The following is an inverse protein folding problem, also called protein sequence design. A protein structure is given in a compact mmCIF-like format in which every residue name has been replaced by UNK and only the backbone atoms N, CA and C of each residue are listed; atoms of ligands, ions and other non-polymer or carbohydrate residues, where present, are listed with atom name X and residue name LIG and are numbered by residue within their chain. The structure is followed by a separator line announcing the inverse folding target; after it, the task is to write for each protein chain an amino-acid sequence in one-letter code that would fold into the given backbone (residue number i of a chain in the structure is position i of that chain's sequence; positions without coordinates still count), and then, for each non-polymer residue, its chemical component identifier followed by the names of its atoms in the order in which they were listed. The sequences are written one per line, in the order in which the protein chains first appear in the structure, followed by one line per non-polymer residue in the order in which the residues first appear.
data_IF_777004118626
#
_entry.id   IF_777004118626
#
_cell.length_a   1.000
_cell.length_b   1.000
_cell.length_c   1.000
_cell.angle_alpha   90.00
_cell.angle_beta   90.00
_cell.angle_gamma   90.00
#
_symmetry.space_group_name_H-M   'P 1'
#
loop_
_entity.id
_entity.type
_entity.pdbx_description
1 polymer ?
#
# COMPACT_ATOMS: atom_id res chain seq x y z
N UNK A 1 27.99 34.87 -28.82
CA UNK A 1 27.30 34.14 -28.87
C UNK A 1 27.91 32.69 -29.01
N UNK A 2 27.31 32.02 -27.85
CA UNK A 2 27.39 30.91 -27.16
C UNK A 2 26.77 29.73 -27.77
N UNK A 3 27.20 29.30 -28.63
CA UNK A 3 26.51 27.96 -28.77
C UNK A 3 25.95 27.02 -28.37
N UNK A 4 24.47 26.28 -27.76
CA UNK A 4 23.86 25.95 -26.78
C UNK A 4 23.93 24.36 -27.57
N UNK A 5 24.54 23.47 -27.06
CA UNK A 5 24.85 22.09 -27.37
C UNK A 5 23.97 21.74 -26.99
N UNK A 6 22.46 21.20 -27.40
CA UNK A 6 21.81 20.00 -26.48
C UNK A 6 22.26 18.91 -27.46
N UNK A 7 22.47 17.97 -26.68
CA UNK A 7 22.93 16.51 -26.82
C UNK A 7 21.89 15.92 -26.74
N UNK A 8 21.08 15.52 -27.85
CA UNK A 8 19.59 14.68 -27.58
C UNK A 8 20.48 13.43 -27.50
N UNK A 9 20.38 12.86 -26.11
CA UNK A 9 20.51 11.26 -25.94
C UNK A 9 19.61 10.70 -26.96
N UNK A 10 20.02 10.41 -28.21
CA UNK A 10 19.42 9.26 -28.93
C UNK A 10 19.18 7.79 -28.25
N UNK A 11 18.38 7.47 -27.43
CA UNK A 11 17.87 6.53 -27.21
C UNK A 11 17.69 5.36 -28.24
N UNK A 12 18.49 5.06 -28.92
CA UNK A 12 18.35 3.98 -29.78
C UNK A 12 20.07 3.39 -30.02
N UNK A 13 20.40 3.07 -28.73
CA UNK A 13 21.02 1.68 -28.59
C UNK A 13 20.43 0.54 -29.37
N UNK A 14 21.35 -0.14 -29.87
CA UNK A 14 21.49 -1.56 -30.65
C UNK A 14 20.89 -2.48 -29.84
N UNK A 15 20.04 -3.14 -30.69
CA UNK A 15 19.05 -4.39 -29.59
C UNK A 15 20.16 -5.18 -29.70
N UNK A 16 21.40 -5.64 -30.03
CA UNK A 16 22.07 -6.48 -29.57
C UNK A 16 23.26 -6.23 -28.55
N UNK A 17 23.99 -6.72 -27.78
CA UNK A 17 25.25 -6.79 -27.06
C UNK A 17 26.26 -7.62 -27.94
N UNK A 18 27.05 -7.24 -28.04
CA UNK A 18 28.52 -7.65 -28.81
C UNK A 18 29.23 -8.46 -27.69
N UNK A 19 29.17 -9.70 -27.63
CA UNK A 19 30.52 -10.40 -26.91
C UNK A 19 32.13 -10.56 -27.31
N UNK A 20 32.50 -10.99 -26.21
CA UNK A 20 33.90 -10.99 -26.78
C UNK A 20 34.34 -11.83 -27.70
N UNK A 21 33.39 -12.46 -28.52
CA UNK A 21 33.32 -12.63 -29.52
C UNK A 21 33.07 -12.16 -31.16
N UNK A 22 31.95 -11.77 -30.66
CA UNK A 22 31.44 -10.66 -31.76
C UNK A 22 30.11 -11.52 -31.91
N UNK A 23 29.51 -12.69 -31.51
CA UNK A 23 28.01 -12.36 -31.42
C UNK A 23 27.05 -11.42 -30.80
N UNK A 24 26.51 -11.23 -31.37
CA UNK A 24 25.29 -10.33 -31.08
C UNK A 24 24.03 -11.18 -30.26
N UNK A 25 24.10 -10.97 -28.83
CA UNK A 25 22.95 -11.84 -27.96
C UNK A 25 21.90 -10.89 -27.96
N UNK A 26 20.82 -11.27 -27.71
CA UNK A 26 19.30 -10.33 -27.59
C UNK A 26 19.77 -9.75 -26.48
N UNK A 27 19.24 -8.38 -26.61
CA UNK A 27 18.92 -7.87 -24.77
C UNK A 27 17.62 -8.37 -24.56
N UNK A 28 17.50 -8.74 -23.30
CA UNK A 28 16.05 -9.50 -22.20
C UNK A 28 15.70 -7.35 -21.73
N UNK A 29 14.49 -7.63 -21.60
CA UNK A 29 14.01 -6.03 -20.82
C UNK A 29 13.87 -6.54 -19.69
N UNK A 30 14.24 -5.93 -18.89
CA UNK A 30 14.08 -5.99 -17.75
C UNK A 30 12.07 -6.31 -17.18
N UNK A 31 11.39 -6.92 -16.09
CA UNK A 31 10.11 -7.74 -16.22
C UNK A 31 10.10 -7.61 -14.72
N UNK A 32 8.71 -7.26 -13.88
CA UNK A 32 8.89 -7.45 -12.92
C UNK A 32 7.29 -8.39 -12.74
N UNK A 33 7.12 -9.32 -11.51
CA UNK A 33 6.17 -10.11 -11.01
C UNK A 33 5.67 -9.55 -9.45
N UNK A 34 4.47 -8.96 -9.38
CA UNK A 34 4.02 -8.58 -8.02
C UNK A 34 3.72 -10.08 -7.33
N UNK A 35 4.50 -10.55 -6.71
CA UNK A 35 4.43 -11.86 -5.86
C UNK A 35 3.32 -11.94 -4.95
N UNK A 36 3.74 -10.56 -3.85
CA UNK A 36 3.07 -10.78 -2.36
C UNK A 36 2.73 -9.45 -1.81
N UNK A 37 1.40 -8.85 -1.31
CA UNK A 37 1.40 -8.12 -0.50
C UNK A 37 1.49 -8.76 1.00
N UNK A 38 2.77 -8.58 1.78
CA UNK A 38 2.90 -9.37 3.15
C UNK A 38 2.38 -7.97 4.28
N UNK A 39 1.74 -9.42 4.94
CA UNK A 39 1.53 -8.76 6.77
C UNK A 39 2.26 -9.52 7.63
N UNK A 40 2.82 -8.76 8.36
CA UNK A 40 3.41 -9.12 9.51
C UNK A 40 2.60 -9.92 10.69
N UNK A 41 2.15 -11.02 10.34
CA UNK A 41 1.32 -12.07 11.50
C UNK A 41 -0.13 -12.47 11.24
N UNK A 42 -0.49 -13.55 10.78
CA UNK A 42 -1.87 -13.81 10.44
C UNK A 42 -2.64 -13.76 11.53
N UNK A 43 -4.17 -12.79 11.04
CA UNK A 43 -5.15 -13.38 11.73
C UNK A 43 -6.20 -12.23 10.31
N UNK A 44 -7.40 -13.15 10.58
CA UNK A 44 -8.58 -12.86 9.32
C UNK A 44 -9.20 -11.45 9.73
N UNK A 45 -9.27 -10.58 8.39
CA UNK A 45 -9.86 -9.36 8.55
C UNK A 45 -9.98 -9.07 7.05
N UNK A 46 -10.98 -8.56 6.35
CA UNK A 46 -10.96 -8.21 5.33
C UNK A 46 -10.58 -7.04 4.44
N UNK A 47 -10.02 -7.19 3.92
CA UNK A 47 -8.95 -6.41 3.04
C UNK A 47 -9.62 -5.15 2.08
N UNK A 48 -8.52 -4.30 2.09
CA UNK A 48 -8.30 -3.97 0.68
C UNK A 48 -7.85 -5.02 0.00
N UNK A 49 -8.57 -5.05 -0.56
CA UNK A 49 -8.12 -5.72 -1.84
C UNK A 49 -7.34 -5.67 -2.85
N UNK A 50 -6.08 -5.93 -2.68
CA UNK A 50 -5.54 -5.90 -4.49
C UNK A 50 -6.69 -6.15 -5.37
N UNK A 51 -7.65 -5.38 -5.06
CA UNK A 51 -8.34 -5.19 -6.43
C UNK A 51 -7.65 -5.00 -7.37
N UNK A 52 -7.09 -5.61 -7.75
CA UNK A 52 -5.97 -5.84 -9.40
C UNK A 52 -5.13 -4.47 -9.04
N UNK A 53 -4.57 -4.40 -8.29
CA UNK A 53 -2.90 -3.74 -8.91
C UNK A 53 -3.05 -3.55 -10.48
N UNK A 54 -3.17 -2.75 -11.26
CA UNK A 54 -3.40 -3.02 -12.63
C UNK A 54 -2.27 -2.42 -13.43
N UNK A 55 -1.60 -1.15 -12.12
CA UNK A 55 -0.39 -0.65 -12.62
C UNK A 55 0.26 -0.57 -11.39
N UNK A 56 1.63 -0.49 -11.33
CA UNK A 56 2.35 -0.14 -10.08
C UNK A 56 3.61 1.17 -10.66
N UNK A 57 4.30 2.08 -10.12
CA UNK A 57 4.96 2.66 -10.19
C UNK A 57 6.29 2.30 -9.68
N UNK A 58 7.60 2.16 -10.96
CA UNK A 58 8.95 1.90 -10.34
C UNK A 58 10.45 2.88 -10.76
N UNK A 59 10.95 2.90 -9.65
CA UNK A 59 12.32 3.79 -10.00
C UNK A 59 13.36 2.87 -9.68
N UNK A 60 14.46 2.76 -10.65
CA UNK A 60 15.58 2.05 -10.75
C UNK A 60 16.78 2.99 -10.71
N UNK A 61 17.87 2.46 -9.96
CA UNK A 61 19.32 2.99 -9.89
C UNK A 61 19.79 1.61 -10.16
N UNK A 62 21.17 2.49 -10.83
CA UNK A 62 22.10 1.59 -11.56
C UNK A 62 23.40 1.92 -10.78
N UNK A 63 24.33 1.26 -11.00
CA UNK A 63 26.13 1.50 -10.43
C UNK A 63 26.11 -0.16 -10.44
N UNK A 64 28.02 0.07 -10.52
CA UNK A 64 28.74 -0.76 -11.16
C UNK A 64 28.62 -2.25 -10.19
N UNK A 65 28.71 -2.98 -10.76
CA UNK A 65 28.77 -4.39 -10.68
C UNK A 65 29.59 -4.77 -8.92
N UNK A 66 30.69 -3.94 -8.67
CA UNK A 66 31.49 -3.84 -7.53
C UNK A 66 31.16 -3.23 -6.25
N UNK A 67 30.08 -2.26 -6.05
CA UNK A 67 29.21 -1.62 -5.73
C UNK A 67 28.14 -2.05 -4.65
N UNK A 68 27.20 -1.48 -4.13
CA UNK A 68 25.71 -2.06 -3.19
C UNK A 68 25.46 -0.62 -3.30
N UNK A 69 24.21 -0.17 -2.92
CA UNK A 69 22.91 0.26 -3.21
C UNK A 69 23.20 1.95 -2.93
N UNK A 70 24.44 1.55 -1.48
CA UNK A 70 24.47 2.56 -0.44
C UNK A 70 25.56 3.64 -1.00
N UNK A 71 26.58 2.50 -1.64
CA UNK A 71 27.94 3.16 -1.71
C UNK A 71 27.72 4.29 -2.68
N UNK A 72 29.17 5.42 -2.81
CA UNK A 72 28.99 5.94 -3.74
C UNK A 72 29.08 5.93 -5.44
N UNK A 73 28.53 6.54 -6.10
CA UNK A 73 28.42 6.18 -7.44
C UNK A 73 27.57 5.74 -8.21
N UNK A 74 25.78 5.20 -7.13
CA UNK A 74 24.81 5.10 -7.48
C UNK A 74 23.99 6.31 -8.54
N UNK A 75 23.63 5.79 -9.66
CA UNK A 75 22.76 6.77 -10.70
C UNK A 75 21.71 6.60 -10.70
N UNK A 76 20.96 7.26 -10.97
CA UNK A 76 19.33 6.82 -11.70
C UNK A 76 19.35 6.05 -12.82
N UNK A 77 18.66 4.88 -12.92
CA UNK A 77 18.11 4.40 -14.19
C UNK A 77 17.20 4.75 -14.79
N UNK A 78 15.82 4.46 -13.95
CA UNK A 78 14.34 5.54 -14.55
C UNK A 78 14.24 5.96 -13.40
N UNK A 79 13.19 6.67 -13.72
CA UNK A 79 11.79 7.34 -12.51
C UNK A 79 10.85 7.10 -12.83
N UNK A 80 10.10 6.24 -11.82
CA UNK A 80 8.70 6.58 -11.99
C UNK A 80 7.66 6.44 -13.01
N UNK A 81 8.52 4.87 -13.54
CA UNK A 81 7.86 4.52 -14.55
C UNK A 81 6.94 3.57 -14.36
N UNK A 82 5.41 3.88 -15.09
CA UNK A 82 4.51 2.39 -14.77
C UNK A 82 4.78 1.29 -15.68
N UNK A 83 4.15 0.34 -14.40
CA UNK A 83 4.48 -0.58 -15.10
C UNK A 83 3.17 -1.41 -15.19
N UNK A 84 2.23 -1.96 -16.18
CA UNK A 84 1.60 -2.28 -16.52
C UNK A 84 1.66 -3.90 -15.31
N UNK A 85 0.51 -4.60 -14.55
CA UNK A 85 0.94 -5.18 -14.07
C UNK A 85 0.53 -6.68 -14.63
N UNK A 86 -0.06 -7.07 -15.77
CA UNK A 86 -0.21 -7.94 -16.67
C UNK A 86 1.24 -8.52 -17.36
N UNK A 87 1.38 -7.36 -17.61
CA UNK A 87 2.48 -7.69 -18.61
C UNK A 87 4.06 -7.72 -17.44
N UNK A 88 4.30 -6.94 -16.49
CA UNK A 88 5.14 -6.78 -15.78
C UNK A 88 6.35 -5.83 -16.78
N UNK A 89 6.06 -5.83 -18.14
CA UNK A 89 7.41 -5.12 -19.01
C UNK A 89 7.33 -3.37 -18.32
N UNK A 90 9.44 -3.68 -18.01
CA UNK A 90 9.52 -1.83 -18.21
C UNK A 90 9.83 -1.05 -19.14
N UNK A 91 9.85 -2.27 -20.29
CA UNK A 91 10.53 -1.05 -21.69
C UNK A 91 11.86 -1.20 -21.84
N UNK A 92 12.87 -1.29 -19.97
CA UNK A 92 14.07 -1.40 -20.41
C UNK A 92 15.16 -2.14 -20.63
N UNK A 93 16.40 -2.34 -21.11
CA UNK A 93 16.80 -3.79 -21.38
C UNK A 93 17.94 -3.59 -19.47
N UNK A 94 18.32 -4.84 -19.72
CA UNK A 94 19.44 -5.16 -18.65
C UNK A 94 20.52 -4.74 -18.61
N UNK A 95 21.21 -3.88 -18.01
CA UNK A 95 22.40 -2.90 -18.35
C UNK A 95 23.72 -3.21 -18.60
N UNK A 96 24.11 -4.85 -18.32
CA UNK A 96 24.99 -5.95 -18.70
C UNK A 96 25.39 -6.48 -17.47
N UNK A 97 26.42 -7.17 -16.98
CA UNK A 97 27.23 -7.75 -16.03
C UNK A 97 27.91 -6.91 -15.08
N UNK A 98 28.16 -5.80 -15.54
CA UNK A 98 29.04 -4.89 -15.10
C UNK A 98 28.72 -4.24 -14.25
N UNK A 99 27.12 -4.21 -14.43
CA UNK A 99 26.16 -3.16 -13.16
C UNK A 99 25.53 -4.09 -12.20
N UNK A 100 24.92 -3.26 -11.19
CA UNK A 100 23.88 -3.76 -10.27
C UNK A 100 22.79 -2.69 -10.68
N UNK A 101 21.45 -2.91 -10.00
CA UNK A 101 20.16 -2.35 -10.48
C UNK A 101 19.52 -2.35 -9.18
N UNK A 102 19.39 -1.38 -8.67
CA UNK A 102 17.77 -1.63 -7.40
C UNK A 102 16.49 -1.36 -8.11
N UNK A 103 15.52 -1.48 -7.63
CA UNK A 103 14.20 -1.16 -7.76
C UNK A 103 13.27 -0.70 -6.77
N UNK A 104 13.15 0.13 -6.69
CA UNK A 104 11.83 0.60 -5.94
C UNK A 104 10.43 0.63 -6.99
N UNK A 105 9.59 0.43 -6.01
CA UNK A 105 8.00 0.14 -6.53
C UNK A 105 7.02 0.62 -5.30
N UNK A 106 6.53 1.43 -5.84
CA UNK A 106 5.08 1.68 -5.21
C UNK A 106 3.51 1.41 -6.10
N UNK A 107 2.61 1.03 -5.41
CA UNK A 107 1.21 0.64 -6.17
C UNK A 107 -0.03 1.52 -5.21
N UNK A 108 -0.93 1.79 -5.79
CA UNK A 108 -1.42 1.77 -7.11
C UNK A 108 -0.49 3.07 -8.06
N UNK A 109 -0.05 3.05 -9.14
CA UNK A 109 0.52 3.65 -9.95
C UNK A 109 -1.31 4.91 -10.11
N UNK A 110 -0.39 6.29 -9.94
CA UNK A 110 -1.05 7.12 -9.84
C UNK A 110 -2.21 7.22 -8.39
N UNK A 111 -1.87 6.77 -7.63
CA UNK A 111 -2.12 6.89 -6.48
C UNK A 111 -2.86 8.76 -6.06
N UNK A 112 -4.40 8.75 -5.67
CA UNK A 112 -4.55 10.19 -5.62
C UNK A 112 -4.21 10.54 -4.32
N UNK A 113 -3.08 11.87 -4.18
CA UNK A 113 -2.83 12.31 -3.53
C UNK A 113 -0.60 12.53 -3.46
N UNK A 114 -0.82 11.06 -4.03
CA UNK A 114 0.63 10.69 -3.95
C UNK A 114 1.67 11.84 -5.24
N UNK A 115 2.26 11.68 -4.61
CA UNK A 115 3.84 12.69 -5.33
C UNK A 115 5.02 12.03 -5.31
N UNK A 116 5.11 11.18 -5.89
CA UNK A 116 6.61 10.57 -6.17
C UNK A 116 8.09 11.88 -6.66
N UNK A 117 8.56 11.92 -5.56
CA UNK A 117 9.31 13.00 -6.07
C UNK A 117 11.15 12.23 -6.16
N UNK A 118 11.83 12.46 -7.61
CA UNK A 118 13.27 12.27 -7.79
C UNK A 118 14.17 12.99 -6.40
N UNK A 119 14.67 11.77 -5.76
CA UNK A 119 15.68 12.74 -4.78
C UNK A 119 17.18 12.19 -5.34
N UNK A 120 17.44 13.23 -6.21
CA UNK A 120 19.12 13.52 -6.65
C UNK A 120 19.77 11.98 -7.49
N UNK A 121 20.59 11.63 -7.29
CA UNK A 121 21.55 10.62 -8.39
C UNK A 121 21.42 9.28 -7.63
N UNK A 122 20.34 9.27 -7.06
CA UNK A 122 20.81 7.37 -6.35
C UNK A 122 19.10 6.50 -6.82
N UNK A 123 18.33 7.39 -7.63
CA UNK A 123 16.97 6.63 -8.33
C UNK A 123 15.90 6.04 -7.32
N UNK A 124 16.29 6.45 -5.67
CA UNK A 124 15.23 6.10 -4.77
C UNK A 124 14.33 7.51 -4.81
N UNK A 125 13.05 6.72 -4.96
CA UNK A 125 12.31 8.05 -4.95
C UNK A 125 11.53 8.09 -3.70
N UNK A 126 11.23 9.39 -3.34
CA UNK A 126 10.72 10.43 -2.00
C UNK A 126 9.61 10.52 -2.36
N UNK A 127 8.17 9.98 -1.34
CA UNK A 127 7.11 10.48 -1.70
C UNK A 127 6.33 11.11 -0.86
N UNK A 128 5.67 12.49 -1.25
CA UNK A 128 5.01 13.20 -0.72
C UNK A 128 3.41 12.31 -0.88
N UNK A 129 2.53 12.74 0.30
CA UNK A 129 1.74 12.03 0.15
C UNK A 129 0.44 12.79 1.25
N UNK A 130 -0.69 13.14 0.49
CA UNK A 130 -1.59 13.94 1.21
C UNK A 130 -3.15 12.72 1.29
N UNK A 131 -3.30 12.37 1.82
CA UNK A 131 -4.61 11.32 2.02
C UNK A 131 -5.67 12.30 1.30
N UNK A 132 -6.30 11.41 0.66
CA UNK A 132 -7.44 12.38 -0.12
C UNK A 132 -8.87 12.49 1.22
N UNK A 133 -9.33 13.56 1.03
CA UNK A 133 -10.62 14.17 2.03
C UNK A 133 -12.16 12.96 1.51
N UNK A 134 -12.15 12.86 0.27
CA UNK A 134 -12.71 12.12 0.20
C UNK A 134 -12.77 10.35 0.14
N UNK A 135 -13.27 9.43 0.71
CA UNK A 135 -13.44 7.73 1.09
C UNK A 135 -12.88 7.66 -0.23
N UNK A 136 -13.78 7.64 -1.27
CA UNK A 136 -13.95 6.86 -2.62
C UNK A 136 -12.26 7.30 -3.30
N UNK A 137 -11.29 7.77 -2.69
CA UNK A 137 -10.21 8.17 -3.44
C UNK A 137 -8.84 7.83 -2.58
N UNK A 138 -9.68 7.97 -0.96
CA UNK A 138 -8.44 7.11 -0.48
C UNK A 138 -7.93 5.44 -1.19
N UNK A 139 -6.60 5.42 -1.07
CA UNK A 139 -6.56 3.56 -1.76
C UNK A 139 -5.13 3.30 -0.92
N UNK A 140 -4.83 2.41 -0.16
CA UNK A 140 -3.72 1.68 0.33
C UNK A 140 -2.16 2.23 -0.40
N UNK A 141 -1.29 2.81 0.51
CA UNK A 141 0.06 3.18 -0.19
C UNK A 141 0.43 2.21 0.07
N UNK A 142 1.40 1.21 -0.97
CA UNK A 142 2.26 -0.40 -0.85
C UNK A 142 3.23 0.15 -1.63
N UNK A 143 4.27 -0.15 -0.58
CA UNK A 143 5.89 -0.05 -1.49
C UNK A 143 6.58 -1.55 -1.45
N UNK A 144 7.57 -1.81 -2.29
CA UNK A 144 8.50 -2.81 -2.92
C UNK A 144 9.54 -2.49 -2.57
N UNK A 145 10.61 -2.93 -2.58
CA UNK A 145 12.04 -2.73 -2.62
C UNK A 145 13.21 -4.40 -3.34
N UNK A 146 13.75 -4.23 -4.16
CA UNK A 146 14.50 -5.11 -4.38
C UNK A 146 15.75 -4.48 -4.57
N UNK A 147 17.43 -4.66 -4.09
CA UNK A 147 18.07 -3.75 -4.01
C UNK A 147 19.45 -4.74 -4.41
N UNK A 148 20.27 -4.40 -4.83
CA UNK A 148 21.66 -5.42 -5.68
C UNK A 148 21.20 -5.84 -6.53
N UNK A 149 20.30 -6.10 -7.12
CA UNK A 149 19.98 -7.42 -8.40
C UNK A 149 20.96 -6.93 -9.55
N UNK A 150 21.44 -8.23 -9.82
CA UNK A 150 22.57 -8.52 -11.01
C UNK A 150 22.61 -7.70 -12.09
N UNK A 151 22.70 -6.53 -12.84
CA UNK A 151 22.39 -6.48 -14.48
C UNK A 151 22.73 -7.46 -15.30
N UNK A 152 22.99 -8.42 -15.08
CA UNK A 152 23.34 -9.45 -16.08
C UNK A 152 21.87 -9.64 -16.69
N UNK A 153 21.53 -9.90 -18.23
CA UNK A 153 20.04 -9.94 -18.30
C UNK A 153 19.74 -11.42 -18.04
N UNK A 154 18.86 -11.36 -17.28
CA UNK A 154 17.54 -12.51 -17.15
C UNK A 154 16.57 -12.64 -17.91
N UNK A 155 15.56 -13.86 -17.92
CA UNK A 155 14.69 -13.81 -18.34
C UNK A 155 13.68 -13.71 -17.41
N UNK A 156 13.82 -14.53 -16.39
CA UNK A 156 12.70 -14.31 -15.18
C UNK A 156 12.31 -12.80 -14.41
N UNK A 157 11.31 -12.70 -14.37
CA UNK A 157 11.12 -11.06 -13.58
C UNK A 157 11.29 -11.62 -12.37
N UNK A 158 11.65 -10.09 -12.01
CA UNK A 158 11.93 -9.35 -10.55
C UNK A 158 10.69 -9.67 -9.90
N UNK A 159 10.79 -10.61 -8.84
CA UNK A 159 9.77 -10.54 -8.02
C UNK A 159 9.94 -9.07 -7.30
N UNK A 160 8.40 -8.72 -6.53
CA UNK A 160 8.17 -7.57 -6.11
C UNK A 160 7.15 -8.24 -4.84
N UNK A 161 8.01 -7.69 -3.42
CA UNK A 161 6.79 -8.37 -2.29
C UNK A 161 6.80 -6.65 -1.84
N UNK A 162 5.32 -6.61 -1.93
CA UNK A 162 4.41 -4.84 -1.57
C UNK A 162 4.82 -5.18 -0.16
N UNK A 163 4.52 -4.01 0.79
CA UNK A 163 4.43 -3.79 2.32
C UNK A 163 3.49 -2.33 1.98
N UNK A 164 2.34 -2.29 3.32
CA UNK A 164 1.51 -1.68 3.44
C UNK A 164 2.21 -0.48 4.31
N UNK A 165 2.24 0.54 3.86
CA UNK A 165 2.85 2.01 4.79
C UNK A 165 1.82 2.88 5.17
N UNK A 166 0.44 2.69 5.55
CA UNK A 166 -0.24 3.23 6.04
C UNK A 166 -1.59 2.68 6.97
N UNK A 167 -2.34 2.96 7.79
CA UNK A 167 -2.88 2.27 8.57
C UNK A 167 -4.56 1.94 8.07
N UNK A 168 -5.34 1.66 8.32
CA UNK A 168 -6.67 1.07 7.97
C UNK A 168 -7.51 1.37 9.47
N UNK A 169 -8.28 1.97 8.84
CA UNK A 169 -9.76 2.34 10.07
C UNK A 169 -11.00 2.09 9.61
N UNK A 170 -11.67 1.53 10.63
CA UNK A 170 -12.82 0.62 9.99
C UNK A 170 -13.52 1.01 11.60
N UNK A 171 -14.97 0.63 11.12
CA UNK A 171 -16.03 1.38 12.29
C UNK A 171 -17.01 0.12 12.30
N UNK A 172 -17.76 -0.02 13.78
CA UNK A 172 -18.85 -0.75 13.74
C UNK A 172 -19.77 -0.11 14.56
N UNK A 173 -20.77 -0.14 14.76
CA UNK A 173 -21.59 1.06 15.57
C UNK A 173 -22.76 -0.24 16.17
N UNK A 174 -23.32 -0.01 17.67
CA UNK A 174 -23.43 -0.56 18.55
C UNK A 174 -24.78 0.27 18.91
N UNK A 175 -26.16 -0.59 18.75
CA UNK A 175 -27.47 0.21 19.13
C UNK A 175 -27.56 0.13 20.81
N UNK A 176 -27.42 0.27 21.98
CA UNK A 176 -27.75 0.20 23.08
C UNK A 176 -29.05 0.51 23.58
N UNK A 177 -29.88 1.48 22.51
CA UNK A 177 -31.30 1.87 22.92
C UNK A 177 -32.28 0.49 22.38
N UNK A 178 -33.34 0.91 23.03
CA UNK A 178 -34.60 0.31 23.07
C UNK A 178 -35.07 0.32 21.73
N UNK A 179 -35.11 1.70 20.68
CA UNK A 179 -35.05 2.14 19.26
C UNK A 179 -34.25 1.67 18.57
N UNK A 180 -34.53 1.60 17.21
CA UNK A 180 -33.59 2.06 16.11
C UNK A 180 -33.20 3.08 16.21
N UNK A 181 -32.29 3.33 15.09
CA UNK A 181 -31.23 4.71 15.27
C UNK A 181 -30.86 4.62 13.24
N UNK A 182 -30.99 5.31 13.06
CA UNK A 182 -29.87 6.31 12.03
C UNK A 182 -28.83 7.19 12.12
N UNK A 183 -27.80 6.31 11.59
CA UNK A 183 -26.32 6.69 11.85
C UNK A 183 -26.49 7.46 10.16
N UNK A 184 -25.98 9.06 10.00
CA UNK A 184 -26.29 9.87 8.59
C UNK A 184 -24.77 9.57 8.22
N UNK A 185 -23.36 9.90 9.31
CA UNK A 185 -22.39 9.91 8.97
C UNK A 185 -21.35 9.56 10.16
N UNK A 186 -20.03 9.28 9.85
CA UNK A 186 -18.86 9.24 10.56
C UNK A 186 -17.89 10.08 10.40
N UNK A 187 -17.30 10.81 11.05
CA UNK A 187 -16.08 11.61 10.53
C UNK A 187 -14.85 11.12 11.92
N UNK A 188 -13.92 11.71 10.83
CA UNK A 188 -12.58 11.17 11.86
C UNK A 188 -11.76 12.64 11.26
N UNK A 189 -11.41 13.48 13.02
CA UNK A 189 -10.85 14.99 13.01
C UNK A 189 -9.16 15.02 14.05
N UNK A 190 -8.67 15.74 13.81
CA UNK A 190 -7.36 15.86 14.86
C UNK A 190 -6.28 15.10 14.17
N UNK A 191 -6.37 14.56 12.82
CA UNK A 191 -5.38 13.46 12.58
C UNK A 191 -4.40 14.27 11.45
N UNK A 192 -2.78 14.26 12.09
CA UNK A 192 -2.42 14.69 10.91
C UNK A 192 -2.61 13.09 9.16
N UNK A 193 -2.79 14.32 8.25
CA UNK A 193 -3.01 14.23 6.67
C UNK A 193 -2.17 13.84 5.85
N UNK A 194 -1.16 14.23 6.11
CA UNK A 194 -0.01 14.77 4.89
C UNK A 194 1.66 14.25 5.82
N UNK A 195 2.60 14.36 4.57
CA UNK A 195 3.65 13.73 5.30
C UNK A 195 4.66 13.13 3.87
N UNK A 196 5.88 13.03 4.46
CA UNK A 196 6.55 12.62 3.33
C UNK A 196 7.24 10.91 3.95
N UNK A 197 7.42 9.86 3.01
CA UNK A 197 7.82 8.94 3.26
C UNK A 197 9.06 8.41 2.51
N UNK A 198 10.06 7.99 3.48
CA UNK A 198 11.31 8.23 3.19
C UNK A 198 11.66 6.83 3.85
N UNK A 199 12.77 5.76 2.85
CA UNK A 199 13.13 4.77 3.59
C UNK A 199 12.28 4.12 4.49
N UNK A 200 11.08 3.23 4.47
CA UNK A 200 10.26 2.90 5.50
C UNK A 200 9.52 4.02 6.50
N UNK A 201 10.23 5.39 6.04
CA UNK A 201 10.18 6.16 7.81
C UNK A 201 8.85 7.09 6.97
N UNK A 202 7.95 7.62 7.68
CA UNK A 202 7.23 8.82 7.86
C UNK A 202 7.14 9.95 8.54
N UNK A 203 7.96 11.10 8.00
CA UNK A 203 8.06 12.29 8.42
C UNK A 203 6.24 13.05 8.52
N UNK A 204 5.71 13.40 8.94
CA UNK A 204 4.28 13.92 8.90
C UNK A 204 4.86 14.85 9.09
N UNK A 205 3.89 16.35 8.42
CA UNK A 205 3.40 17.47 8.37
C UNK A 205 2.79 17.81 9.54
N UNK A 206 2.59 19.16 10.43
CA UNK A 206 2.52 19.10 11.58
C UNK A 206 0.63 19.34 11.50
N UNK A 207 0.30 19.97 10.46
CA UNK A 207 -1.17 20.39 10.42
C UNK A 207 -2.03 18.96 10.30
N UNK A 208 -3.23 19.35 10.92
CA UNK A 208 -4.52 17.97 11.55
C UNK A 208 -5.68 18.49 10.64
N UNK A 209 -6.26 17.77 10.34
CA UNK A 209 -7.92 17.93 9.90
C UNK A 209 -8.78 17.83 10.59
N UNK A 210 -9.66 18.16 9.92
CA UNK A 210 -10.88 18.76 10.54
C UNK A 210 -12.08 19.08 9.72
N UNK A 211 -13.42 19.42 10.04
CA UNK A 211 -14.74 19.55 9.30
C UNK A 211 -14.63 20.34 8.28
N UNK A 212 -13.99 21.30 8.18
CA UNK A 212 -13.02 21.99 7.19
C UNK A 212 -11.79 22.17 6.08
N UNK A 213 -11.08 21.62 7.22
CA UNK A 213 -9.64 21.12 6.37
C UNK A 213 -9.51 19.72 5.93
N UNK A 214 -9.63 19.40 5.28
CA UNK A 214 -9.57 17.98 4.64
C UNK A 214 -10.21 16.80 5.04
N UNK A 215 -11.84 17.28 5.58
CA UNK A 215 -12.41 16.63 6.50
C UNK A 215 -12.22 14.87 5.97
N UNK A 216 -12.42 13.97 6.96
CA UNK A 216 -12.39 12.56 6.83
C UNK A 216 -13.79 12.24 6.96
N UNK A 217 -14.93 12.48 6.26
CA UNK A 217 -16.51 12.07 6.56
C UNK A 217 -16.59 10.88 5.22
N UNK A 218 -17.62 9.76 6.36
CA UNK A 218 -18.00 8.83 5.53
C UNK A 218 -19.55 9.00 5.42
N UNK A 219 -20.31 9.31 4.85
CA UNK A 219 -21.66 9.24 4.54
C UNK A 219 -22.62 8.61 4.41
N UNK A 220 -23.59 8.14 5.23
CA UNK A 220 -24.43 6.89 5.65
C UNK A 220 -25.99 7.41 5.13
N UNK A 221 -26.41 6.44 6.00
CA UNK A 221 -27.79 6.08 5.76
C UNK A 221 -28.54 5.25 6.69
N UNK A 222 -27.50 4.42 7.10
CA UNK A 222 -27.80 3.02 7.75
C UNK A 222 -28.30 3.20 9.19
N UNK A 223 -29.41 2.25 9.14
CA UNK A 223 -30.68 2.10 10.32
C UNK A 223 -29.40 0.91 10.93
N UNK A 224 -29.72 0.87 12.59
CA UNK A 224 -28.84 0.32 13.27
C UNK A 224 -30.54 -0.43 14.33
N UNK A 225 -30.80 -1.23 13.81
CA UNK A 225 -31.77 -1.78 15.52
C UNK A 225 -31.56 -1.89 16.53
N UNK A 226 -32.75 -1.96 17.34
CA UNK A 226 -31.96 -2.00 18.72
C UNK A 226 -31.18 -3.15 19.40
N UNK A 227 -30.68 -2.94 20.30
CA UNK A 227 -29.51 -3.66 20.33
C UNK A 227 -28.52 -4.83 19.53
N UNK A 228 -28.59 -4.27 18.21
CA UNK A 228 -27.49 -4.55 17.21
C UNK A 228 -26.18 -3.92 17.05
N UNK A 229 -25.50 -4.59 16.65
CA UNK A 229 -24.21 -3.89 16.16
C UNK A 229 -23.69 -4.09 13.95
N UNK A 230 -23.90 -2.84 13.25
CA UNK A 230 -23.43 -2.92 12.38
C UNK A 230 -22.45 -2.50 11.78
N UNK A 231 -21.66 -2.98 10.81
CA UNK A 231 -20.43 -2.35 10.12
C UNK A 231 -20.86 -1.54 9.32
N UNK A 232 -20.21 -0.16 9.51
CA UNK A 232 -20.55 0.97 9.08
C UNK A 232 -19.50 1.14 7.55
N UNK A 233 -18.68 0.66 7.84
CA UNK A 233 -17.56 1.18 6.99
C UNK A 233 -17.41 -0.81 5.50
N UNK A 234 -17.51 -1.59 5.48
CA UNK A 234 -18.00 -2.75 4.88
C UNK A 234 -16.83 -3.00 4.24
N UNK A 235 -16.59 -3.41 3.08
CA UNK A 235 -15.34 -3.90 2.61
C UNK A 235 -14.59 -2.87 1.09
N UNK A 236 -15.22 -1.83 1.29
CA UNK A 236 -14.58 -0.42 0.43
C UNK A 236 -14.79 0.91 0.84
N UNK A 237 -15.68 1.07 2.15
CA UNK A 237 -15.42 2.51 2.42
C UNK A 237 -14.21 2.64 4.14
N UNK A 238 -13.63 2.49 3.92
CA UNK A 238 -12.07 2.47 5.04
C UNK A 238 -11.93 3.43 4.93
N UNK A 239 -11.20 4.01 5.80
CA UNK A 239 -10.35 5.04 5.90
C UNK A 239 -8.85 5.02 6.01
N UNK A 240 -8.18 5.09 5.29
CA UNK A 240 -6.82 5.13 5.55
C UNK A 240 -6.18 6.17 5.96
N UNK A 241 -5.46 6.07 6.31
CA UNK A 241 -4.87 7.06 7.49
C UNK A 241 -3.07 6.66 7.86
N UNK A 242 -2.79 8.13 7.87
CA UNK A 242 -0.82 7.73 8.37
C UNK A 242 -0.73 7.56 9.32
N UNK A 243 0.75 6.13 9.53
CA UNK A 243 0.67 6.57 10.98
C UNK A 243 1.29 7.06 11.70
N UNK A 244 0.41 7.51 13.22
CA UNK A 244 1.10 8.45 13.87
C UNK A 244 0.19 8.50 15.30
N UNK A 245 1.32 8.75 16.15
CA UNK A 245 0.05 9.00 17.78
C UNK A 245 -0.66 10.37 17.53
N UNK A 246 -2.08 9.74 18.07
CA UNK A 246 -3.04 10.82 18.33
C UNK A 246 -3.04 11.03 19.88
N UNK A 247 -2.51 12.40 20.25
CA UNK A 247 -2.29 12.79 21.34
C UNK A 247 -4.26 12.54 22.44
N UNK A 248 -4.09 12.36 24.05
CA UNK A 248 -5.17 12.53 24.86
C UNK A 248 -5.74 13.57 24.26
N UNK A 249 -7.32 13.71 24.94
CA UNK A 249 -7.90 15.41 24.56
C UNK A 249 -8.28 15.65 23.58
N UNK A 250 -7.78 14.87 22.12
CA UNK A 250 -8.04 14.97 20.74
C UNK A 250 -9.63 14.43 20.49
N UNK A 251 -10.79 15.57 20.41
CA UNK A 251 -11.92 14.93 19.58
C UNK A 251 -11.82 14.11 18.55
N UNK A 252 -11.77 13.33 18.31
CA UNK A 252 -11.40 12.51 17.36
C UNK A 252 -12.46 11.68 16.35
N UNK A 253 -13.72 11.12 17.12
CA UNK A 253 -14.43 10.40 16.23
C UNK A 253 -16.21 11.64 16.40
N UNK A 254 -16.84 11.95 15.56
CA UNK A 254 -18.03 12.60 15.28
C UNK A 254 -18.79 11.68 14.63
N UNK A 255 -19.93 11.42 15.15
CA UNK A 255 -21.21 10.34 14.70
C UNK A 255 -22.47 11.64 14.33
N UNK A 256 -22.97 11.26 13.73
CA UNK A 256 -24.02 12.19 13.48
C UNK A 256 -24.95 10.81 12.97
N UNK A 257 -26.16 11.16 14.18
CA UNK A 257 -27.17 10.23 14.20
C UNK A 257 -28.50 10.53 14.32
N UNK A 258 -29.71 9.93 13.99
CA UNK A 258 -31.18 10.11 14.71
C UNK A 258 -31.12 9.26 15.54
N UNK A 259 -31.64 9.58 17.01
CA UNK A 259 -31.61 8.66 18.26
C UNK A 259 -33.21 9.24 18.94
N UNK A 260 -34.10 8.47 18.87
CA UNK A 260 -35.30 8.91 19.38
C UNK A 260 -36.28 9.75 18.86
N UNK A 261 -35.55 10.08 17.44
CA UNK A 261 -36.35 10.64 16.65
C UNK A 261 -36.02 11.93 16.56
N UNK A 262 -34.72 12.40 17.02
CA UNK A 262 -33.87 13.50 17.14
C UNK A 262 -32.65 13.42 16.31
N UNK A 263 -32.43 14.46 15.35
CA UNK A 263 -30.94 14.03 15.08
C UNK A 263 -29.75 15.11 15.47
N UNK A 264 -28.90 14.27 16.10
CA UNK A 264 -27.71 14.76 17.36
C UNK A 264 -26.20 14.41 16.44
N UNK A 265 -25.23 15.46 16.90
CA UNK A 265 -23.59 14.88 16.88
C UNK A 265 -23.26 14.47 18.40
N UNK A 266 -23.03 13.17 18.09
CA UNK A 266 -21.92 12.70 19.18
C UNK A 266 -20.49 12.68 18.75
N UNK A 267 -19.54 13.27 20.07
CA UNK A 267 -18.01 13.47 19.76
C UNK A 267 -17.64 12.54 20.75
N UNK A 268 -16.87 11.80 20.22
CA UNK A 268 -15.57 11.26 21.48
C UNK A 268 -14.11 11.47 21.67
N UNK A 269 -13.84 12.08 22.85
CA UNK A 269 -12.30 12.61 22.85
C UNK A 269 -11.27 11.62 23.35
N UNK A 270 -10.40 11.56 22.90
CA UNK A 270 -9.47 10.04 23.91
C UNK A 270 -9.28 10.97 24.78
N UNK A 271 -9.31 9.64 25.70
CA UNK A 271 -8.69 9.59 27.11
C UNK A 271 -7.45 9.11 27.24
N UNK A 272 -6.71 8.59 26.39
CA UNK A 272 -5.42 8.53 26.31
C UNK A 272 -4.90 8.38 24.94
N UNK A 273 -3.43 8.46 24.31
CA UNK A 273 -2.67 8.37 23.08
C UNK A 273 -3.57 7.06 22.21
N UNK A 274 -3.27 7.43 21.51
CA UNK A 274 -3.94 6.46 20.03
C UNK A 274 -3.06 6.28 19.47
N UNK A 275 -2.12 5.21 19.01
CA UNK A 275 -1.56 4.72 18.11
C UNK A 275 -1.93 3.84 17.39
N UNK A 276 -1.76 4.99 15.93
CA UNK A 276 -2.20 4.31 15.10
C UNK A 276 -0.67 3.58 14.13
N UNK A 277 -0.52 2.32 13.87
CA UNK A 277 0.68 1.68 13.39
C UNK A 277 0.50 1.26 11.81
N UNK A 278 1.64 0.99 11.22
CA UNK A 278 1.28 0.85 9.70
C UNK A 278 1.22 -0.43 9.45
N UNK A 279 0.56 -0.86 8.29
CA UNK A 279 0.58 -2.29 8.19
C UNK A 279 -0.50 -2.98 9.46
N UNK A 280 -1.74 -1.92 9.72
CA UNK A 280 -2.67 -2.73 10.86
C UNK A 280 -3.63 -1.65 10.46
N UNK A 281 -4.75 -2.82 10.66
CA UNK A 281 -6.17 -2.11 10.64
C UNK A 281 -7.00 -2.21 12.30
N UNK A 282 -7.74 -1.06 12.53
CA UNK A 282 -8.28 -0.78 13.41
C UNK A 282 -9.40 -0.65 13.39
N UNK A 283 -10.26 -1.71 13.90
CA UNK A 283 -11.94 -1.54 14.31
C UNK A 283 -12.84 -0.87 15.66
N UNK A 284 -12.81 -0.05 15.34
CA UNK A 284 -13.89 0.82 16.16
C UNK A 284 -14.98 0.59 16.58
N UNK A 285 -15.59 -0.31 17.41
CA UNK A 285 -16.61 -0.59 18.15
C UNK A 285 -17.23 1.16 18.42
N UNK A 286 -18.21 1.65 18.05
CA UNK A 286 -19.09 2.83 18.39
C UNK A 286 -20.47 2.33 19.21
N UNK A 287 -20.25 2.71 20.78
CA UNK A 287 -22.11 2.46 21.47
C UNK A 287 -22.98 3.89 21.36
N UNK A 288 -23.89 3.77 20.84
CA UNK A 288 -24.92 4.85 20.86
C UNK A 288 -25.80 4.48 21.32
N UNK A 289 -25.93 5.29 22.94
CA UNK A 289 -27.06 5.33 23.75
C UNK A 289 -27.72 6.74 23.78
N UNK A 290 -28.80 6.61 24.52
CA UNK A 290 -29.40 8.15 24.67
C UNK A 290 -28.99 9.08 25.13
N UNK A 291 -27.11 8.97 25.79
CA UNK A 291 -26.74 10.37 26.28
C UNK A 291 -25.12 10.63 25.62
N UNK A 292 -24.69 9.08 25.60
CA UNK A 292 -23.63 9.40 24.74
C UNK A 292 -22.79 8.74 23.74
N UNK A 293 -21.56 8.74 23.30
CA UNK A 293 -20.67 8.27 22.20
C UNK A 293 -19.78 7.30 23.18
N UNK A 294 -19.66 6.05 23.00
CA UNK A 294 -18.79 5.07 23.82
C UNK A 294 -18.31 4.74 22.75
N UNK A 295 -17.03 4.79 22.69
CA UNK A 295 -15.68 4.09 22.20
C UNK A 295 -15.32 2.71 22.59
N UNK A 296 -15.35 1.94 22.20
CA UNK A 296 -15.08 0.62 23.05
C UNK A 296 -13.58 1.06 22.92
N UNK A 297 -12.65 0.89 24.17
CA UNK A 297 -11.23 0.91 24.11
C UNK A 297 -10.44 -0.72 23.85
N UNK A 298 -11.34 -1.85 23.89
CA UNK A 298 -10.70 -2.79 23.05
C UNK A 298 -10.77 -2.51 21.65
N UNK A 299 -10.16 -2.06 20.67
CA UNK A 299 -10.06 -1.64 19.07
C UNK A 299 -9.16 -3.39 19.28
N UNK A 300 -10.57 -3.84 17.65
CA UNK A 300 -9.99 -4.91 17.35
C UNK A 300 -8.91 -4.62 16.21
N UNK A 301 -7.44 -4.51 16.95
CA UNK A 301 -6.15 -4.35 16.33
C UNK A 301 -5.67 -6.10 14.82
N UNK A 302 -5.62 -5.77 13.73
CA UNK A 302 -5.19 -7.01 13.79
C UNK A 302 -4.77 -6.57 12.35
N UNK A 303 -3.15 -7.43 12.10
CA UNK A 303 -2.69 -7.06 10.92
C UNK A 303 -3.22 -7.01 9.47
N UNK A 304 -3.14 -5.86 8.98
CA UNK A 304 -4.08 -5.51 7.29
C UNK A 304 -3.48 -6.43 6.64
N UNK A 305 -4.65 -7.52 6.60
CA UNK A 305 -4.36 -8.87 5.59
C UNK A 305 -4.78 -8.47 4.15
N UNK A 306 -3.68 -9.09 3.56
CA UNK A 306 -3.98 -8.52 2.02
C UNK A 306 -4.75 -10.64 0.93
N UNK A 307 -5.56 -10.52 0.49
CA UNK A 307 -5.84 -11.82 -0.18
C UNK A 307 -4.89 -11.76 -1.18
N UNK A 308 -4.25 -12.70 -1.09
CA UNK A 308 -2.95 -13.18 -2.19
C UNK A 308 -3.69 -13.82 -3.48
N UNK A 309 -4.44 -12.88 -4.38
CA UNK A 309 -4.74 -13.38 -5.60
C UNK A 309 -3.30 -13.40 -6.37
N UNK A 310 -3.05 -14.60 -6.87
CA UNK A 310 -1.93 -14.77 -7.63
C UNK A 310 -2.76 -14.40 -8.94
N UNK A 311 -1.78 -12.90 -9.27
CA UNK A 311 -1.92 -12.49 -10.66
C UNK A 311 -1.06 -13.56 -11.79
N UNK A 312 -1.99 -14.61 -12.21
CA UNK A 312 -2.00 -15.22 -12.95
C UNK A 312 -1.56 -15.11 -14.37
N UNK A 313 -0.29 -14.29 -14.67
CA UNK A 313 -0.04 -13.57 -16.17
C UNK A 313 -0.72 -15.09 -16.98
N UNK A 314 -1.12 -13.97 -17.96
CA UNK A 314 -1.93 -14.91 -18.97
C UNK A 314 -0.59 -15.34 -20.12
N UNK A 315 -0.33 -16.90 -20.34
CA UNK A 315 -0.15 -17.65 -21.53
C UNK A 315 1.33 -17.44 -21.55
N UNK A 316 2.11 -18.02 -20.70
CA UNK A 316 3.30 -19.06 -20.75
C UNK A 316 2.91 -20.43 -20.20
N UNK A 317 2.59 -21.25 -20.84
CA UNK A 317 2.78 -22.45 -20.32
C UNK A 317 4.15 -23.07 -20.22
N UNK A 318 5.49 -22.71 -19.56
CA UNK A 318 5.73 -23.57 -18.95
C UNK A 318 5.52 -24.79 -17.92
N UNK A 319 5.88 -25.71 -18.06
CA UNK A 319 6.01 -26.57 -16.91
C UNK A 319 7.36 -26.28 -15.61
N UNK A 320 6.78 -25.01 -14.90
CA UNK A 320 7.83 -25.09 -13.79
C UNK A 320 6.41 -25.41 -12.49
N UNK A 321 6.59 -26.15 -12.13
CA UNK A 321 6.58 -27.21 -10.97
C UNK A 321 7.27 -26.41 -9.72
N UNK A 322 7.01 -25.35 -9.02
CA UNK A 322 7.59 -25.05 -7.91
C UNK A 322 7.89 -26.56 -7.09
N UNK A 323 8.70 -26.91 -6.61
CA UNK A 323 8.64 -27.64 -5.56
C UNK A 323 9.35 -26.62 -4.02
N UNK A 324 8.48 -26.75 -3.13
CA UNK A 324 9.13 -25.71 -2.11
C UNK A 324 10.09 -27.10 -1.50
N UNK A 325 11.41 -26.38 -0.73
CA UNK A 325 11.79 -27.35 -0.21
C UNK A 325 11.52 -28.15 1.32
N UNK A 326 11.02 -29.19 0.91
CA UNK A 326 10.89 -30.37 1.96
C UNK A 326 9.26 -30.71 1.26
N UNK A 327 8.77 -30.57 0.30
CA UNK A 327 7.47 -31.11 0.45
C UNK A 327 7.20 -32.29 -0.76
N UNK A 328 7.44 -33.90 -1.06
CA UNK A 328 7.29 -35.22 -1.96
C UNK A 328 6.57 -34.40 -2.48
N UNK A 329 7.43 -34.55 -3.89
CA UNK A 329 6.64 -34.89 -5.85
C UNK A 329 5.13 -35.52 -5.59
N UNK A 330 4.02 -34.83 -5.62
CA UNK A 330 3.09 -35.88 -6.42
C UNK A 330 2.21 -36.37 -5.38
N UNK A 331 2.19 -36.66 -3.94
CA UNK A 331 0.78 -37.00 -3.35
C UNK A 331 -0.14 -35.84 -2.66
N UNK A 332 -1.34 -35.97 -2.77
CA UNK A 332 -2.34 -34.96 -2.65
C UNK A 332 -2.45 -35.34 -1.50
N UNK A 333 -2.31 -34.50 0.17
CA UNK A 333 -2.05 -34.85 1.30
C UNK A 333 -3.56 -34.39 1.49
N UNK A 334 -4.63 -35.73 1.45
CA UNK A 334 -5.73 -35.21 2.43
C UNK A 334 -5.57 -34.71 3.76
N UNK A 335 -7.13 -33.76 3.87
CA UNK A 335 -6.80 -33.12 5.21
C UNK A 335 -7.25 -34.28 6.56
N UNK A 336 -6.77 -35.47 6.43
CA UNK A 336 -7.35 -36.48 7.12
C UNK A 336 -5.54 -37.06 8.06
N UNK A 337 -4.57 -36.33 7.67
CA UNK A 337 -3.46 -36.74 8.56
C UNK A 337 -2.70 -35.76 9.34
N UNK A 338 -3.49 -35.10 9.87
CA UNK A 338 -3.61 -33.97 10.84
C UNK A 338 -3.99 -34.20 12.03
N UNK A 339 -4.46 -35.48 12.67
CA UNK A 339 -4.42 -35.80 13.75
C UNK A 339 -3.24 -36.65 14.37
N UNK A 340 -3.01 -35.72 15.75
CA UNK A 340 -2.41 -36.52 17.10
C UNK A 340 -0.73 -36.49 16.96
N UNK A 341 0.46 -36.00 16.69
CA UNK A 341 1.32 -36.24 18.10
C UNK A 341 1.88 -34.89 19.01
#
# INVERSE_FOLDING_TARGET
MAALIVATLSACSNYLDEDEKGEKTPKSFVSFTPMEIQTTGATRGAQTTTATITGYGVSSSIYSASNTYTSAGCGSYWFNEEIDAASGNSGYYWPGAEYRVSFFAYAPYGLSGLAPQSKNDIGKPVYQYTVPSAIANQADFITAEVLDHSGAGITDPVPLTFYHQCTDIRFNVYNQGSDAITVHSIAISGVKYSGTYTNGVWTLNPAVNSSSVNPFLLSLGTVVAADATVDMTGTTNHFVMLPQTVTTGTAIFDVDATVGGERKHYYHTLTSNLELQKSKSYTFKLTLGEGALIVDTETDIQDWEVEVKYLTVGGVSTNNTWSQPGVNNGQDISVEDWEEE
#
